data_IF_905666622199
#
_entry.id   IF_905666622199
#
_cell.length_a   1.000
_cell.length_b   1.000
_cell.length_c   1.000
_cell.angle_alpha   90.00
_cell.angle_beta   90.00
_cell.angle_gamma   90.00
#
_symmetry.space_group_name_H-M   'P 1'
#
loop_
_entity.id
_entity.type
_entity.pdbx_description
1 polymer ?
#
# COMPACT_ATOMS: atom_id res chain seq x y z
N UNK A 1 59.42 19.24 67.75
CA UNK A 1 58.00 19.65 67.20
C UNK A 1 57.90 20.20 66.40
N UNK A 2 56.62 20.02 65.47
CA UNK A 2 56.46 20.31 64.12
C UNK A 2 54.55 20.57 64.64
N UNK A 3 54.52 21.54 64.52
CA UNK A 3 53.02 22.24 64.31
C UNK A 3 52.19 21.35 62.73
N UNK A 4 51.18 20.83 63.28
CA UNK A 4 50.34 20.74 62.20
C UNK A 4 49.87 21.31 61.36
N UNK A 5 49.98 21.48 60.00
CA UNK A 5 48.99 22.48 59.29
C UNK A 5 47.91 22.58 59.61
N UNK A 6 47.28 23.81 59.58
CA UNK A 6 45.77 23.62 59.37
C UNK A 6 45.31 23.25 58.34
N UNK A 7 44.49 22.18 57.83
CA UNK A 7 44.14 21.69 56.32
C UNK A 7 42.97 22.82 56.16
N UNK A 8 42.72 23.82 55.08
CA UNK A 8 41.64 24.91 54.83
C UNK A 8 40.62 23.81 54.62
N UNK A 9 39.40 24.20 55.59
CA UNK A 9 37.71 23.72 55.28
C UNK A 9 37.64 23.81 53.52
N UNK A 10 37.79 22.98 53.28
CA UNK A 10 36.88 23.40 51.32
C UNK A 10 35.47 22.37 51.58
N UNK A 11 34.43 24.16 52.12
CA UNK A 11 33.25 24.51 51.94
C UNK A 11 32.81 23.23 50.49
N UNK A 12 32.30 22.54 50.92
CA UNK A 12 31.55 21.50 49.60
C UNK A 12 29.98 22.97 49.22
N UNK A 13 30.84 22.90 47.92
CA UNK A 13 29.95 23.44 47.32
C UNK A 13 28.69 22.78 47.08
N UNK A 14 27.15 22.99 47.56
CA UNK A 14 26.29 22.48 47.46
C UNK A 14 25.47 22.24 45.77
N UNK A 15 26.31 22.55 44.96
CA UNK A 15 25.46 22.75 43.65
C UNK A 15 26.71 23.08 42.38
N UNK A 16 26.06 22.68 41.00
CA UNK A 16 27.24 23.01 40.60
C UNK A 16 27.34 24.61 39.71
N UNK A 17 26.24 25.46 39.95
CA UNK A 17 26.17 26.51 39.93
C UNK A 17 27.33 27.11 40.63
N UNK A 18 28.13 28.41 40.12
CA UNK A 18 29.42 28.79 40.90
C UNK A 18 28.92 30.34 41.69
N UNK A 19 29.50 30.24 43.02
CA UNK A 19 29.25 31.18 44.28
C UNK A 19 29.49 32.52 43.43
N UNK A 20 31.07 32.33 42.84
CA UNK A 20 32.17 33.73 42.28
C UNK A 20 30.50 34.50 41.29
N UNK A 21 30.13 33.80 40.80
CA UNK A 21 28.80 34.27 39.68
C UNK A 21 28.10 35.32 40.35
N UNK A 22 27.91 34.70 41.84
CA UNK A 22 26.76 35.44 42.54
C UNK A 22 27.39 36.90 43.33
N UNK A 23 28.54 36.71 43.27
CA UNK A 23 29.45 37.56 43.81
C UNK A 23 29.45 38.98 43.13
N UNK A 24 29.52 38.56 41.30
CA UNK A 24 30.43 39.52 40.57
C UNK A 24 28.57 40.11 40.25
N UNK A 25 27.51 39.48 40.40
CA UNK A 25 26.82 40.25 40.19
C UNK A 25 26.04 41.17 41.84
N UNK A 26 26.30 40.70 42.42
CA UNK A 26 26.19 41.40 43.96
C UNK A 26 27.39 42.64 43.67
N UNK A 27 28.15 42.63 43.22
CA UNK A 27 29.09 43.67 43.28
C UNK A 27 28.91 44.98 42.05
N UNK A 28 28.27 43.88 40.76
CA UNK A 28 27.63 45.04 39.79
C UNK A 28 26.28 46.03 39.96
N UNK A 29 25.41 45.52 41.20
CA UNK A 29 24.94 46.24 42.15
C UNK A 29 25.52 46.96 43.16
N UNK A 30 26.79 47.16 43.42
CA UNK A 30 27.33 48.08 44.19
C UNK A 30 27.31 47.15 45.96
N UNK A 31 27.02 45.97 46.27
CA UNK A 31 27.08 45.27 47.36
C UNK A 31 28.54 44.66 47.58
N UNK A 32 29.44 45.02 48.02
CA UNK A 32 30.84 44.62 47.76
C UNK A 32 31.29 43.43 48.82
N UNK A 33 30.29 43.10 50.15
CA UNK A 33 30.10 42.21 51.32
C UNK A 33 29.39 41.05 51.38
N UNK A 34 29.07 39.97 50.70
CA UNK A 34 28.27 38.98 50.81
C UNK A 34 28.69 38.19 51.34
N UNK A 35 28.32 37.39 52.40
CA UNK A 35 28.66 36.21 53.82
C UNK A 35 28.44 34.78 52.56
N UNK A 36 29.39 34.09 52.64
CA UNK A 36 29.37 32.78 52.04
C UNK A 36 28.46 31.78 52.03
N UNK A 37 27.88 31.93 53.16
CA UNK A 37 26.57 31.35 53.20
C UNK A 37 25.51 31.97 52.94
N UNK A 38 25.03 33.05 52.41
CA UNK A 38 24.05 33.73 51.31
C UNK A 38 24.28 33.23 50.61
N UNK A 39 25.97 32.99 49.86
CA UNK A 39 26.22 33.01 48.25
C UNK A 39 26.12 31.79 48.23
N UNK A 40 26.21 30.85 49.20
CA UNK A 40 26.08 29.61 48.64
C UNK A 40 24.23 28.79 48.42
N UNK A 41 23.68 29.49 49.49
CA UNK A 41 22.24 29.14 49.55
C UNK A 41 21.57 29.55 48.07
N UNK A 42 21.86 31.04 47.95
CA UNK A 42 21.20 31.90 46.24
C UNK A 42 21.95 30.70 45.45
N UNK A 43 23.09 30.27 45.32
CA UNK A 43 23.52 29.32 43.98
C UNK A 43 22.46 28.26 43.84
N UNK A 44 22.40 27.38 45.28
CA UNK A 44 21.07 26.30 44.98
C UNK A 44 20.26 27.10 44.24
N UNK A 45 19.27 27.90 44.69
CA UNK A 45 18.58 28.49 44.28
C UNK A 45 18.11 28.67 43.13
N UNK A 46 19.44 29.35 42.43
CA UNK A 46 19.51 30.23 40.76
C UNK A 46 19.30 28.27 40.14
N UNK A 47 20.30 27.54 40.74
CA UNK A 47 20.48 26.38 39.68
C UNK A 47 18.79 25.63 39.91
N UNK A 48 18.25 25.33 40.81
CA UNK A 48 16.86 24.84 40.93
C UNK A 48 15.80 25.48 39.84
N UNK A 49 15.95 27.05 39.85
CA UNK A 49 15.25 27.72 38.81
C UNK A 49 15.27 27.50 37.31
N UNK A 50 16.52 27.61 37.48
CA UNK A 50 17.04 26.91 35.56
C UNK A 50 16.90 26.14 35.94
N UNK A 51 17.06 24.69 36.40
CA UNK A 51 16.40 23.26 36.11
C UNK A 51 14.74 23.31 36.04
N UNK A 52 14.35 24.06 36.99
CA UNK A 52 12.71 23.88 36.46
C UNK A 52 12.30 24.89 35.33
N UNK A 53 13.01 25.81 34.82
CA UNK A 53 12.84 26.41 33.04
C UNK A 53 13.13 25.22 32.20
N UNK A 54 14.15 24.66 32.31
CA UNK A 54 14.87 23.55 31.45
C UNK A 54 14.05 22.45 31.42
N UNK A 55 13.05 21.67 32.34
CA UNK A 55 12.21 20.93 32.74
C UNK A 55 10.75 21.00 32.18
N UNK A 56 9.90 22.29 31.99
CA UNK A 56 9.02 22.75 31.74
C UNK A 56 9.49 23.51 29.75
N UNK A 57 10.55 23.63 29.60
CA UNK A 57 11.18 23.58 28.08
C UNK A 57 11.03 22.44 27.67
N UNK A 58 11.76 20.86 27.99
CA UNK A 58 11.94 19.69 27.85
C UNK A 58 10.14 19.07 27.68
N UNK A 59 9.05 20.01 28.27
CA UNK A 59 7.60 19.23 27.71
C UNK A 59 7.56 19.72 26.85
N UNK A 60 7.51 21.22 26.62
CA UNK A 60 7.32 22.01 25.24
C UNK A 60 7.86 20.83 24.13
N UNK A 61 9.27 20.99 23.98
CA UNK A 61 10.02 20.11 23.48
C UNK A 61 9.44 18.69 22.78
N UNK A 62 8.67 17.70 23.66
CA UNK A 62 8.30 16.58 23.64
C UNK A 62 6.85 16.84 23.07
N UNK A 63 5.92 17.45 23.37
CA UNK A 63 4.69 17.84 22.64
C UNK A 63 5.29 18.26 21.52
N UNK A 64 5.98 19.04 21.08
CA UNK A 64 6.13 19.53 19.84
C UNK A 64 6.58 18.19 18.92
N UNK A 65 7.26 17.31 19.45
CA UNK A 65 7.06 15.98 18.64
C UNK A 65 8.77 16.06 17.83
N UNK A 66 9.27 16.61 19.24
CA UNK A 66 11.10 16.70 18.53
C UNK A 66 12.17 16.74 19.59
N UNK A 67 13.03 16.53 18.98
CA UNK A 67 14.57 15.86 20.19
C UNK A 67 15.39 16.93 20.50
N UNK A 68 15.08 18.53 19.57
CA UNK A 68 16.04 19.40 19.88
C UNK A 68 15.14 20.54 20.30
N UNK A 69 15.58 20.44 21.80
CA UNK A 69 15.18 22.24 22.03
C UNK A 69 15.93 23.15 21.49
N UNK A 70 14.31 24.16 21.21
CA UNK A 70 14.83 25.52 20.75
C UNK A 70 14.45 26.77 21.64
N UNK A 71 14.86 28.10 21.36
CA UNK A 71 14.51 28.97 22.09
C UNK A 71 13.25 29.37 22.42
N UNK A 72 12.20 28.97 21.07
CA UNK A 72 11.27 29.10 21.58
C UNK A 72 10.40 28.12 22.71
N UNK A 73 10.61 26.90 22.95
CA UNK A 73 10.29 25.80 23.85
C UNK A 73 10.71 26.56 25.51
N UNK A 74 11.75 27.10 25.23
CA UNK A 74 12.32 28.22 26.93
C UNK A 74 11.31 29.40 26.79
N UNK A 75 10.92 30.20 25.85
CA UNK A 75 10.20 31.36 25.71
C UNK A 75 8.76 30.67 26.12
N UNK A 76 8.23 29.72 25.98
CA UNK A 76 7.23 29.39 26.55
C UNK A 76 7.04 28.63 27.89
N UNK A 77 8.22 28.06 28.33
CA UNK A 77 8.59 27.48 29.78
C UNK A 77 8.40 28.91 30.57
N UNK A 78 9.07 30.13 30.37
CA UNK A 78 8.93 31.40 31.08
C UNK A 78 7.74 31.94 31.10
N UNK A 79 6.95 32.05 30.26
CA UNK A 79 5.27 32.80 30.22
C UNK A 79 4.68 31.63 31.13
N UNK A 80 4.88 30.48 31.30
CA UNK A 80 3.95 29.24 32.06
C UNK A 80 4.34 29.86 33.60
N UNK A 81 6.08 29.52 33.67
CA UNK A 81 5.98 30.21 35.03
C UNK A 81 5.83 31.66 35.56
N UNK A 82 5.37 32.47 34.66
CA UNK A 82 4.89 34.01 34.85
C UNK A 82 6.24 34.64 35.24
N UNK A 83 7.57 34.38 34.50
CA UNK A 83 8.99 34.63 34.40
C UNK A 83 8.73 35.48 32.92
N UNK A 84 9.16 37.23 32.92
CA UNK A 84 9.54 38.30 32.05
C UNK A 84 10.50 37.45 31.24
N UNK A 85 9.62 37.62 29.90
CA UNK A 85 10.19 37.22 28.54
C UNK A 85 11.71 37.59 28.14
N UNK A 86 12.57 37.27 27.97
CA UNK A 86 14.05 37.34 27.79
C UNK A 86 14.19 37.68 25.84
N UNK A 87 14.39 39.09 25.38
CA UNK A 87 14.26 39.21 24.02
C UNK A 87 15.38 38.97 23.49
N UNK A 88 15.53 39.33 22.04
CA UNK A 88 17.11 38.69 21.39
C UNK A 88 17.58 38.15 21.13
N UNK A 89 17.04 36.71 21.34
CA UNK A 89 17.38 35.49 21.16
C UNK A 89 16.45 34.47 20.32
N UNK A 90 17.12 34.68 18.78
CA UNK A 90 16.66 34.57 17.82
C UNK A 90 17.44 33.12 17.32
N UNK A 91 17.20 31.65 16.73
CA UNK A 91 17.44 30.76 16.23
C UNK A 91 18.64 31.06 14.92
N UNK A 92 18.07 32.22 14.17
CA UNK A 92 18.87 32.36 13.10
C UNK A 92 19.84 33.39 13.33
N UNK A 93 20.34 33.65 14.72
CA UNK A 93 21.91 34.70 14.95
C UNK A 93 21.45 33.99 16.71
N UNK A 94 22.69 33.33 16.91
CA UNK A 94 23.39 32.58 17.79
C UNK A 94 24.28 33.79 18.31
N UNK A 95 24.16 34.20 19.53
CA UNK A 95 25.65 35.03 20.06
C UNK A 95 26.66 34.35 20.30
N UNK A 96 27.74 35.23 19.71
CA UNK A 96 29.12 35.44 19.60
C UNK A 96 29.66 35.19 21.27
N UNK A 97 29.89 34.29 21.78
CA UNK A 97 30.63 34.75 23.19
C UNK A 97 32.54 34.67 23.09
N UNK A 98 32.70 36.12 23.19
CA UNK A 98 34.33 36.45 23.17
C UNK A 98 34.97 36.46 24.98
N UNK A 99 36.01 36.00 25.08
CA UNK A 99 36.99 35.80 26.42
C UNK A 99 37.60 37.46 26.62
N UNK A 100 37.73 37.81 26.89
CA UNK A 100 38.46 39.30 27.76
C UNK A 100 39.46 39.23 27.68
N UNK A 101 40.66 39.72 27.51
CA UNK A 101 41.70 40.14 27.71
C UNK A 101 42.44 40.30 29.07
N UNK A 102 43.12 39.28 30.03
CA UNK A 102 43.40 39.60 30.79
C UNK A 102 43.64 41.18 31.74
N UNK A 103 43.03 41.58 32.91
CA UNK A 103 42.94 43.12 32.98
C UNK A 103 44.25 43.74 33.81
N UNK A 104 45.52 44.14 33.40
CA UNK A 104 47.06 44.11 33.81
C UNK A 104 46.89 45.01 35.40
N UNK A 105 46.20 45.43 35.83
CA UNK A 105 46.05 45.69 37.25
C UNK A 105 45.71 44.94 38.10
N UNK A 106 44.74 43.81 37.57
CA UNK A 106 44.42 43.03 38.64
C UNK A 106 44.21 41.80 38.22
N UNK A 107 45.58 40.94 38.61
CA UNK A 107 46.13 39.58 38.25
C UNK A 107 45.36 38.45 38.56
N UNK A 108 44.48 38.75 39.68
CA UNK A 108 43.83 37.37 40.16
C UNK A 108 42.83 37.84 39.57
N UNK A 109 42.16 38.57 38.97
CA UNK A 109 40.54 38.30 38.42
C UNK A 109 40.25 37.32 37.78
N UNK A 110 39.48 36.38 37.43
CA UNK A 110 39.06 35.17 36.73
C UNK A 110 38.63 35.64 35.32
N UNK A 111 38.70 34.58 34.34
CA UNK A 111 38.20 34.82 32.88
C UNK A 111 37.08 35.23 33.26
N UNK A 112 36.59 36.31 32.22
CA UNK A 112 35.63 36.78 32.16
C UNK A 112 35.09 37.06 30.68
N UNK A 113 33.87 36.62 30.21
CA UNK A 113 33.17 36.39 28.89
C UNK A 113 32.30 37.41 28.77
N UNK A 114 32.30 38.09 27.37
CA UNK A 114 31.70 38.89 27.24
C UNK A 114 30.84 38.50 25.54
N UNK A 115 29.46 38.75 25.46
CA UNK A 115 28.83 38.91 23.94
C UNK A 115 29.34 39.76 23.42
N UNK A 116 29.47 39.20 22.14
CA UNK A 116 30.05 40.45 21.04
C UNK A 116 29.46 40.83 20.29
N UNK A 117 29.07 42.38 20.33
CA UNK A 117 27.80 43.31 19.55
C UNK A 117 28.83 43.99 18.55
N UNK A 118 28.54 42.88 17.00
CA UNK A 118 28.99 43.82 15.91
C UNK A 118 27.67 44.97 15.71
N UNK A 119 28.66 45.78 15.45
CA UNK A 119 28.02 46.89 14.91
C UNK A 119 27.74 46.99 13.05
N UNK A 120 26.22 46.92 12.72
CA UNK A 120 25.59 46.53 11.88
C UNK A 120 24.92 48.24 10.97
N UNK A 121 25.60 48.61 9.77
CA UNK A 121 25.24 49.44 8.95
C UNK A 121 23.83 49.01 8.29
N UNK A 122 22.96 50.18 9.26
CA UNK A 122 21.42 49.80 8.04
C UNK A 122 21.13 50.04 6.87
N UNK A 123 22.17 50.53 5.56
CA UNK A 123 21.98 50.58 4.46
C UNK A 123 22.52 49.48 3.71
N UNK A 124 23.23 48.47 4.89
CA UNK A 124 23.74 47.43 3.91
C UNK A 124 22.48 46.42 4.06
N UNK A 125 22.22 46.29 5.46
CA UNK A 125 20.47 45.21 5.38
C UNK A 125 19.45 45.64 4.72
N UNK A 126 19.54 46.91 4.37
CA UNK A 126 17.95 46.95 3.62
C UNK A 126 18.34 46.75 2.32
N UNK A 127 19.45 46.48 1.98
CA UNK A 127 20.00 46.17 0.06
C UNK A 127 19.77 44.74 0.53
N UNK A 128 20.44 44.10 0.94
CA UNK A 128 20.46 42.22 1.34
C UNK A 128 19.76 41.55 1.44
N UNK A 129 18.28 41.88 2.09
CA UNK A 129 17.55 40.80 2.48
C UNK A 129 16.47 40.46 1.60
N UNK A 130 16.62 39.07 0.49
CA UNK A 130 15.95 38.37 -0.15
C UNK A 130 15.46 37.26 0.91
N UNK A 131 14.97 37.28 1.24
CA UNK A 131 13.94 36.07 1.86
C UNK A 131 13.42 34.89 0.96
N UNK A 132 14.08 33.48 0.90
CA UNK A 132 13.50 32.66 0.21
C UNK A 132 12.68 31.84 1.21
N UNK A 133 11.44 31.91 0.21
CA UNK A 133 10.27 31.20 0.86
C UNK A 133 10.55 29.30 0.49
N UNK A 134 10.69 28.61 1.67
CA UNK A 134 10.89 27.40 1.68
C UNK A 134 9.35 26.48 0.66
N UNK A 135 9.22 25.60 -0.55
CA UNK A 135 8.68 24.98 -0.76
C UNK A 135 7.14 24.60 0.62
N UNK A 136 5.99 25.17 0.44
CA UNK A 136 5.10 24.59 1.60
C UNK A 136 5.29 23.30 1.65
N UNK A 137 4.20 22.36 2.47
CA UNK A 137 4.25 21.15 3.06
C UNK A 137 3.71 20.17 2.07
N UNK A 138 4.31 19.51 1.29
CA UNK A 138 3.40 18.04 0.76
C UNK A 138 4.17 16.83 1.17
N UNK A 139 3.72 15.67 1.21
CA UNK A 139 3.38 14.38 1.76
C UNK A 139 3.62 13.39 0.28
N UNK A 140 4.35 12.20 0.65
CA UNK A 140 4.66 11.42 -0.05
C UNK A 140 4.89 10.18 0.17
N UNK A 141 3.91 8.71 -0.09
CA UNK A 141 3.61 7.98 0.47
C UNK A 141 4.32 6.99 -0.18
N UNK A 142 4.77 5.68 0.65
CA UNK A 142 5.39 4.67 -0.10
C UNK A 142 5.39 3.06 0.33
N UNK A 143 5.49 2.21 0.32
CA UNK A 143 5.39 0.87 0.95
C UNK A 143 6.78 0.84 1.81
N UNK A 144 6.17 0.66 3.21
CA UNK A 144 7.29 0.87 4.52
C UNK A 144 8.02 -0.92 4.30
N UNK A 145 6.56 -1.68 4.37
CA UNK A 145 6.66 -3.14 4.32
C UNK A 145 5.51 -3.87 3.85
N UNK A 146 5.49 -5.36 2.99
CA UNK A 146 4.95 -5.92 2.30
C UNK A 146 4.78 -7.11 3.17
N UNK A 147 3.84 -7.73 3.98
CA UNK A 147 3.93 -8.82 4.66
C UNK A 147 5.32 -9.19 5.71
N UNK A 148 5.45 -7.59 5.91
CA UNK A 148 6.40 -7.48 7.43
C UNK A 148 7.59 -7.88 6.70
N UNK A 149 7.83 -8.01 5.33
CA UNK A 149 9.13 -7.96 4.53
C UNK A 149 9.34 -6.54 3.79
N UNK A 150 10.37 -5.78 4.25
CA UNK A 150 10.81 -4.23 3.82
C UNK A 150 11.27 -3.94 2.27
N UNK A 151 10.34 -3.86 0.99
CA UNK A 151 10.68 -3.88 -0.41
C UNK A 151 12.19 -3.16 -0.64
N UNK A 152 12.64 -3.50 -0.97
CA UNK A 152 14.36 -2.58 -1.44
C UNK A 152 13.88 -1.58 -2.52
N UNK A 153 13.43 -0.66 -1.95
CA UNK A 153 12.93 1.17 -2.64
C UNK A 153 14.03 2.07 -2.25
N UNK A 154 14.07 2.93 -3.11
CA UNK A 154 15.10 3.85 -2.49
C UNK A 154 14.57 4.78 -1.41
N UNK A 155 13.27 4.81 -1.07
CA UNK A 155 12.57 5.53 -0.04
C UNK A 155 12.79 4.62 1.44
N UNK A 156 13.24 3.51 1.35
CA UNK A 156 13.82 2.76 2.50
C UNK A 156 15.25 2.88 2.83
N UNK A 157 15.37 2.18 4.05
CA UNK A 157 16.85 2.45 4.17
C UNK A 157 17.34 1.08 3.77
N UNK A 158 18.58 0.66 3.57
CA UNK A 158 19.18 -0.78 3.05
C UNK A 158 18.85 -1.63 4.14
N UNK A 159 18.64 -2.94 3.97
CA UNK A 159 19.01 -3.79 4.90
C UNK A 159 21.00 -3.54 5.67
N UNK A 160 20.46 -3.37 6.70
CA UNK A 160 21.90 -3.00 7.30
C UNK A 160 22.41 -4.70 7.85
N UNK A 161 23.29 -4.86 6.98
CA UNK A 161 23.99 -6.16 7.62
C UNK A 161 24.53 -6.14 9.03
N UNK A 162 23.43 -6.90 9.81
CA UNK A 162 23.25 -7.47 11.37
C UNK A 162 24.55 -7.43 11.43
N UNK A 163 25.85 -6.74 12.55
CA UNK A 163 26.88 -7.25 13.00
C UNK A 163 26.79 -8.29 13.91
N UNK A 164 27.54 -8.69 13.72
CA UNK A 164 27.62 -10.19 14.72
C UNK A 164 27.32 -10.46 16.00
N UNK A 165 27.85 -8.90 16.84
CA UNK A 165 27.73 -8.57 18.07
C UNK A 165 26.50 -8.72 18.59
N UNK A 166 25.25 -8.01 17.85
CA UNK A 166 24.37 -7.85 18.47
C UNK A 166 23.05 -9.16 18.68
N UNK A 167 23.66 -9.94 18.42
CA UNK A 167 23.08 -11.46 18.32
C UNK A 167 22.53 -11.34 20.21
N UNK A 168 23.63 -11.10 21.20
CA UNK A 168 23.51 -11.42 22.45
C UNK A 168 22.35 -10.81 23.50
N UNK A 169 21.13 -9.46 22.82
CA UNK A 169 19.56 -8.99 23.20
C UNK A 169 18.71 -9.53 22.76
N UNK A 170 18.79 -10.43 21.78
CA UNK A 170 17.71 -11.03 20.66
C UNK A 170 17.12 -12.66 21.73
N UNK A 171 15.63 -12.91 21.15
CA UNK A 171 15.61 -14.15 21.41
C UNK A 171 16.35 -14.96 20.32
N UNK A 172 16.31 -16.44 20.14
CA UNK A 172 17.14 -17.11 19.23
C UNK A 172 15.88 -17.67 18.28
N UNK A 173 16.05 -17.19 16.85
CA UNK A 173 15.11 -17.38 15.68
C UNK A 173 15.89 -19.16 15.41
N UNK A 174 15.21 -20.52 15.87
CA UNK A 174 16.10 -21.16 15.15
C UNK A 174 15.86 -21.81 13.93
N UNK A 175 16.87 -21.32 13.06
CA UNK A 175 16.96 -21.70 11.29
C UNK A 175 17.34 -23.36 12.08
N UNK A 176 17.42 -24.41 11.68
CA UNK A 176 17.58 -25.80 11.33
C UNK A 176 17.40 -25.96 10.04
N UNK A 177 18.90 -26.11 9.23
CA UNK A 177 18.68 -26.66 7.77
C UNK A 177 18.82 -28.16 7.64
N UNK A 178 18.11 -28.48 6.73
CA UNK A 178 18.69 -29.86 6.08
C UNK A 178 19.10 -29.81 4.81
N UNK A 179 19.67 -30.50 4.55
CA UNK A 179 21.00 -30.44 3.54
C UNK A 179 20.83 -30.65 2.02
N UNK A 180 21.58 -30.27 1.03
CA UNK A 180 21.36 -29.94 -0.48
C UNK A 180 21.81 -31.00 -1.04
N UNK A 181 20.70 -31.18 -2.42
CA UNK A 181 21.32 -31.71 -2.93
C UNK A 181 21.80 -31.16 -4.44
N UNK A 182 22.73 -32.13 -5.53
CA UNK A 182 23.49 -31.22 -6.18
C UNK A 182 22.52 -30.46 -7.52
N UNK A 183 23.94 -29.98 -8.10
CA UNK A 183 23.39 -28.37 -9.38
C UNK A 183 23.71 -28.96 -10.98
N UNK A 184 22.82 -28.65 -11.71
CA UNK A 184 22.73 -28.50 -12.74
C UNK A 184 22.78 -27.39 -13.59
N UNK A 185 23.18 -27.14 -15.10
CA UNK A 185 23.60 -25.25 -15.05
C UNK A 185 22.91 -24.61 -16.64
N UNK A 186 22.81 -23.28 -16.38
CA UNK A 186 22.92 -22.62 -17.24
C UNK A 186 21.78 -22.25 -18.36
N UNK A 187 20.82 -21.10 -17.81
CA UNK A 187 21.68 -19.87 -19.35
C UNK A 187 20.48 -18.23 -18.60
N UNK A 188 20.60 -17.31 -18.92
CA UNK A 188 20.13 -16.47 -18.51
C UNK A 188 19.26 -15.36 -19.20
N UNK A 189 18.24 -15.24 -18.63
CA UNK A 189 16.87 -13.97 -19.21
C UNK A 189 16.42 -12.91 -18.03
N UNK A 190 16.89 -11.98 -18.27
CA UNK A 190 16.23 -11.02 -17.33
C UNK A 190 15.09 -10.88 -16.25
N UNK A 191 16.39 -10.17 -15.51
CA UNK A 191 15.69 -9.34 -13.73
C UNK A 191 14.29 -9.62 -13.41
N UNK A 192 13.71 -10.77 -12.96
CA UNK A 192 12.44 -10.84 -12.42
C UNK A 192 13.10 -10.85 -11.12
N UNK A 193 12.53 -9.21 -10.22
CA UNK A 193 13.00 -9.30 -9.03
C UNK A 193 12.24 -10.33 -8.27
N UNK A 194 13.73 -10.14 -7.15
CA UNK A 194 13.18 -11.50 -6.10
C UNK A 194 11.85 -11.33 -5.14
N UNK A 195 11.20 -11.75 -5.81
CA UNK A 195 9.90 -11.68 -5.46
C UNK A 195 9.24 -12.51 -4.28
N UNK A 196 10.19 -13.70 -4.79
CA UNK A 196 10.27 -15.74 -4.05
C UNK A 196 11.15 -15.73 -3.09
N UNK A 197 11.68 -15.34 -1.95
CA UNK A 197 12.09 -15.27 -0.66
C UNK A 197 10.41 -15.21 0.41
N UNK A 198 9.41 -15.97 -0.53
CA UNK A 198 8.71 -16.53 0.64
C UNK A 198 9.34 -16.87 2.02
N UNK A 199 9.43 -16.11 2.63
CA UNK A 199 9.63 -16.48 4.05
C UNK A 199 8.79 -17.69 4.38
N UNK A 200 9.02 -18.61 4.27
CA UNK A 200 8.20 -20.19 4.98
C UNK A 200 7.51 -19.50 5.70
N UNK A 201 6.30 -18.90 5.99
CA UNK A 201 5.90 -18.37 7.10
C UNK A 201 5.51 -19.69 7.98
N UNK A 202 6.31 -20.02 9.17
CA UNK A 202 6.29 -21.30 9.47
C UNK A 202 4.79 -21.57 10.71
N UNK A 203 3.77 -22.40 9.56
CA UNK A 203 2.94 -22.41 9.61
C UNK A 203 2.73 -23.47 11.09
N UNK A 204 1.98 -22.58 12.01
CA UNK A 204 1.82 -23.59 13.41
C UNK A 204 0.63 -24.87 12.78
N UNK A 205 1.17 -26.16 14.09
CA UNK A 205 0.66 -27.41 13.54
C UNK A 205 -0.85 -26.96 13.26
N UNK A 206 -2.13 -26.08 14.36
CA UNK A 206 -3.30 -26.07 14.20
C UNK A 206 -3.41 -25.89 12.80
N UNK A 207 -2.37 -24.48 12.03
CA UNK A 207 -3.29 -24.09 11.14
C UNK A 207 -3.11 -25.28 9.78
N UNK A 208 -1.87 -25.80 9.74
CA UNK A 208 -1.72 -27.13 8.74
C UNK A 208 -2.71 -27.81 9.20
N UNK A 209 -3.18 -28.17 9.92
CA UNK A 209 -3.89 -29.31 10.22
C UNK A 209 -5.44 -28.63 9.65
N UNK A 210 -5.96 -27.01 10.14
CA UNK A 210 -6.97 -26.60 9.61
C UNK A 210 -6.82 -26.65 8.24
N UNK A 211 -5.74 -26.10 7.26
CA UNK A 211 -5.88 -26.20 6.07
C UNK A 211 -5.58 -27.16 5.39
N UNK A 212 -5.21 -28.23 5.75
CA UNK A 212 -5.72 -29.82 5.41
C UNK A 212 -7.28 -30.12 5.12
N UNK A 213 -7.92 -30.01 6.55
CA UNK A 213 -9.36 -29.96 6.78
C UNK A 213 -10.16 -29.33 5.74
N UNK A 214 -9.80 -28.35 5.86
CA UNK A 214 -10.20 -27.23 4.70
C UNK A 214 -10.22 -27.43 2.87
N UNK A 215 -9.15 -27.74 2.70
CA UNK A 215 -8.79 -28.16 1.69
C UNK A 215 -9.77 -29.85 1.14
N UNK A 216 -9.43 -30.57 1.90
CA UNK A 216 -10.09 -31.93 1.93
C UNK A 216 -11.65 -31.98 2.19
N UNK A 217 -12.52 -30.88 2.48
CA UNK A 217 -13.91 -30.60 2.55
C UNK A 217 -14.45 -29.67 1.51
N UNK A 218 -13.35 -29.46 0.66
CA UNK A 218 -13.86 -28.43 -0.60
C UNK A 218 -13.60 -29.57 -1.86
N UNK A 219 -12.37 -30.43 -1.46
CA UNK A 219 -12.22 -31.44 -2.83
C UNK A 219 -11.83 -32.96 -2.52
N UNK A 220 -12.42 -33.82 -2.89
CA UNK A 220 -13.44 -34.33 -4.14
C UNK A 220 -14.52 -33.87 -3.83
N UNK A 221 -15.23 -33.57 -4.73
CA UNK A 221 -16.61 -32.85 -4.69
C UNK A 221 -17.31 -34.23 -4.91
N UNK A 222 -17.75 -34.66 -3.63
CA UNK A 222 -18.89 -36.12 -3.56
C UNK A 222 -20.26 -34.85 -3.11
N UNK A 223 -21.11 -35.95 -3.73
CA UNK A 223 -22.93 -34.80 -3.43
C UNK A 223 -23.24 -35.31 -1.81
N UNK A 224 -22.72 -36.34 -1.15
CA UNK A 224 -23.11 -36.31 0.27
C UNK A 224 -22.49 -35.18 0.88
N UNK A 225 -21.37 -34.63 0.65
CA UNK A 225 -20.68 -33.18 1.54
C UNK A 225 -20.84 -31.75 1.21
N UNK A 226 -22.29 -31.43 0.74
CA UNK A 226 -22.47 -30.38 0.59
C UNK A 226 -22.40 -29.28 1.66
N UNK A 227 -23.07 -29.75 2.78
CA UNK A 227 -22.84 -28.82 4.23
C UNK A 227 -21.93 -28.82 4.39
N UNK A 228 -20.88 -29.38 4.41
CA UNK A 228 -19.34 -29.27 4.59
C UNK A 228 -18.66 -28.04 3.87
N UNK A 229 -19.06 -28.16 2.73
CA UNK A 229 -18.22 -27.75 1.68
C UNK A 229 -18.84 -25.96 1.90
N UNK A 230 -19.89 -26.09 2.29
CA UNK A 230 -21.14 -24.31 2.49
C UNK A 230 -20.07 -24.09 4.02
N UNK A 231 -20.07 -24.60 4.93
CA UNK A 231 -19.89 -24.59 6.04
C UNK A 231 -18.08 -24.05 5.59
N UNK A 232 -17.04 -24.97 4.68
CA UNK A 232 -15.90 -24.35 4.56
C UNK A 232 -15.73 -23.15 4.00
N UNK A 233 -16.61 -22.66 2.88
CA UNK A 233 -16.80 -21.34 2.12
C UNK A 233 -17.35 -20.16 3.04
N UNK A 234 -18.26 -20.56 4.25
CA UNK A 234 -18.76 -20.02 4.86
C UNK A 234 -17.13 -19.42 5.92
N UNK A 235 -16.80 -20.39 6.15
CA UNK A 235 -15.16 -19.73 7.17
C UNK A 235 -14.61 -18.74 6.31
N UNK A 236 -13.94 -19.37 4.79
CA UNK A 236 -13.31 -18.67 3.90
C UNK A 236 -13.47 -17.04 3.93
N UNK A 237 -15.09 -16.72 3.99
CA UNK A 237 -15.70 -15.71 3.89
C UNK A 237 -15.22 -14.61 5.09
N UNK A 238 -15.41 -14.96 5.96
CA UNK A 238 -15.47 -14.47 7.50
C UNK A 238 -14.02 -14.53 8.06
N UNK A 239 -13.32 -15.74 8.08
CA UNK A 239 -12.20 -15.93 8.95
C UNK A 239 -11.32 -14.97 8.73
N UNK A 240 -10.62 -14.16 10.21
CA UNK A 240 -9.48 -12.89 10.00
C UNK A 240 -8.17 -13.92 10.28
N UNK A 241 -8.33 -15.37 10.81
CA UNK A 241 -6.58 -16.15 10.96
C UNK A 241 -6.12 -16.45 9.82
N UNK A 242 -7.03 -16.31 8.65
CA UNK A 242 -6.24 -16.82 7.27
C UNK A 242 -5.29 -16.21 6.62
N UNK A 243 -4.96 -14.95 6.87
CA UNK A 243 -3.51 -14.05 6.06
C UNK A 243 -2.37 -15.30 5.96
N UNK A 244 -2.13 -15.75 6.61
CA UNK A 244 -0.83 -16.60 6.85
C UNK A 244 -0.75 -17.71 6.15
N UNK A 245 -2.16 -18.42 5.59
CA UNK A 245 -2.72 -19.73 4.41
C UNK A 245 -2.62 -19.30 3.27
N UNK A 246 -3.33 -17.59 3.16
CA UNK A 246 -3.26 -17.13 1.99
C UNK A 246 -2.29 -17.43 0.62
N UNK A 247 -1.05 -16.84 0.68
CA UNK A 247 0.06 -17.68 0.17
C UNK A 247 -0.29 -18.99 -0.72
N UNK A 248 -0.63 -20.05 0.53
CA UNK A 248 -0.88 -21.93 0.10
C UNK A 248 -2.51 -21.96 -0.52
N UNK A 249 -3.43 -21.39 -0.35
CA UNK A 249 -4.21 -20.88 -1.18
C UNK A 249 -4.44 -20.82 -2.05
N UNK A 250 -3.73 -19.62 -2.60
CA UNK A 250 -3.83 -19.00 -3.84
C UNK A 250 -3.09 -19.78 -5.00
N UNK A 251 -2.18 -20.53 -3.94
CA UNK A 251 -1.08 -21.59 -5.24
C UNK A 251 -1.93 -23.21 -5.05
N UNK A 252 -2.44 -23.25 -4.29
CA UNK A 252 -3.29 -24.60 -4.09
C UNK A 252 -4.27 -24.33 -5.58
N UNK A 253 -5.15 -22.81 -5.36
CA UNK A 253 -6.26 -22.65 -6.53
C UNK A 253 -5.62 -22.80 -7.91
N UNK A 254 -4.91 -22.01 -8.13
CA UNK A 254 -4.06 -22.37 -9.04
C UNK A 254 -3.43 -23.42 -9.74
N UNK A 255 -2.50 -24.19 -9.05
CA UNK A 255 -2.25 -25.46 -9.25
C UNK A 255 -3.71 -26.35 -9.74
N UNK A 256 -4.79 -26.44 -9.08
CA UNK A 256 -5.89 -27.11 -9.26
C UNK A 256 -6.44 -26.53 -10.38
N UNK A 257 -6.83 -25.75 -10.57
CA UNK A 257 -6.95 -24.55 -12.08
C UNK A 257 -6.45 -25.08 -12.78
N UNK A 258 -5.14 -24.85 -13.00
CA UNK A 258 -4.56 -26.16 -14.02
C UNK A 258 -4.55 -27.25 -14.05
N UNK A 259 -4.80 -27.72 -13.38
CA UNK A 259 -4.86 -29.68 -13.32
C UNK A 259 -6.41 -30.12 -13.81
N UNK A 260 -7.31 -29.48 -13.50
CA UNK A 260 -8.45 -29.58 -13.93
C UNK A 260 -8.89 -29.49 -15.31
N UNK A 261 -7.93 -28.16 -15.97
CA UNK A 261 -7.69 -27.83 -17.56
C UNK A 261 -6.96 -28.53 -18.00
N UNK A 262 -6.03 -29.91 -17.61
CA UNK A 262 -5.29 -30.40 -18.57
C UNK A 262 -5.98 -31.94 -19.32
N UNK A 263 -5.16 -31.84 -20.22
CA UNK A 263 -5.91 -32.82 -21.68
C UNK A 263 -6.65 -33.32 -21.44
N UNK A 264 -8.28 -32.83 -22.08
CA UNK A 264 -9.40 -34.04 -22.11
C UNK A 264 -10.33 -33.17 -20.96
N UNK A 265 -10.51 -32.12 -20.07
CA UNK A 265 -11.85 -31.76 -19.93
C UNK A 265 -13.41 -32.34 -19.94
N UNK A 266 -13.70 -33.67 -20.30
CA UNK A 266 -14.66 -34.21 -20.44
C UNK A 266 -15.47 -34.87 -19.34
N UNK A 267 -14.81 -34.90 -18.00
CA UNK A 267 -15.10 -35.63 -16.61
C UNK A 267 -16.11 -34.42 -16.34
N UNK A 268 -17.10 -35.27 -16.10
CA UNK A 268 -17.75 -34.36 -15.30
C UNK A 268 -17.65 -34.18 -13.88
N UNK A 269 -16.35 -34.62 -13.19
CA UNK A 269 -16.21 -34.86 -12.13
C UNK A 269 -15.49 -33.19 -12.13
N UNK A 270 -13.83 -33.36 -13.08
CA UNK A 270 -13.54 -31.97 -12.76
C UNK A 270 -14.44 -30.25 -13.60
N UNK A 271 -15.39 -30.93 -13.93
CA UNK A 271 -16.22 -29.33 -14.41
C UNK A 271 -17.02 -29.02 -12.73
N UNK A 272 -17.27 -29.86 -12.11
CA UNK A 272 -17.22 -29.84 -10.22
C UNK A 272 -16.53 -28.90 -9.32
N UNK A 273 -15.35 -29.62 -10.01
CA UNK A 273 -13.41 -29.41 -9.27
C UNK A 273 -13.73 -28.04 -9.42
N UNK A 274 -13.52 -27.11 -10.70
CA UNK A 274 -13.33 -25.56 -11.52
C UNK A 274 -14.90 -25.04 -10.75
N UNK A 275 -15.77 -25.43 -10.33
CA UNK A 275 -16.83 -24.68 -9.74
C UNK A 275 -16.41 -24.16 -8.78
N UNK A 276 -15.94 -25.56 -7.91
CA UNK A 276 -15.54 -25.28 -6.01
C UNK A 276 -14.66 -24.50 -6.16
N UNK A 277 -13.45 -24.62 -7.07
CA UNK A 277 -12.26 -23.77 -6.92
C UNK A 277 -12.81 -22.39 -7.24
N UNK A 278 -13.84 -21.36 -8.39
CA UNK A 278 -14.11 -20.38 -8.38
C UNK A 278 -15.07 -19.77 -7.36
N UNK A 279 -15.48 -20.68 -6.64
CA UNK A 279 -16.24 -20.22 -5.32
C UNK A 279 -15.70 -20.03 -4.29
N UNK A 280 -14.60 -20.51 -4.13
CA UNK A 280 -13.31 -20.24 -3.10
C UNK A 280 -12.44 -18.69 -3.69
N UNK A 281 -12.31 -18.86 -4.89
CA UNK A 281 -11.89 -17.54 -4.73
C UNK A 281 -12.48 -16.46 -4.58
N UNK A 282 -13.97 -16.24 -4.86
CA UNK A 282 -15.03 -15.26 -5.07
C UNK A 282 -15.24 -15.08 -3.70
N UNK A 283 -15.32 -16.09 -2.78
CA UNK A 283 -15.26 -16.29 -1.18
C UNK A 283 -14.01 -15.84 -0.25
N UNK A 284 -12.46 -15.83 -1.03
CA UNK A 284 -11.83 -15.29 -0.76
C UNK A 284 -11.75 -13.63 -0.86
N UNK A 285 -12.23 -13.12 -1.92
CA UNK A 285 -12.36 -11.74 -2.83
C UNK A 285 -13.56 -11.24 -1.76
N UNK A 286 -14.55 -11.59 -1.01
CA UNK A 286 -15.36 -11.14 -0.46
C UNK A 286 -14.48 -10.83 1.26
N UNK A 287 -13.95 -12.07 1.45
CA UNK A 287 -13.52 -11.47 2.85
C UNK A 287 -12.42 -9.88 3.16
N UNK A 288 -13.51 -9.15 3.74
CA UNK A 288 -12.50 -7.75 4.25
C UNK A 288 -11.14 -7.49 5.12
N UNK A 289 -11.28 -8.91 5.65
CA UNK A 289 -9.66 -9.03 6.53
C UNK A 289 -9.03 -9.46 5.94
N UNK A 290 -9.10 -10.06 4.90
CA UNK A 290 -7.40 -10.68 3.90
C UNK A 290 -7.19 -9.50 3.36
N UNK A 291 -5.54 -9.18 3.29
CA UNK A 291 -4.80 -8.21 1.78
C UNK A 291 -4.44 -9.36 1.03
N UNK A 292 -5.44 -9.11 -0.14
CA UNK A 292 -5.30 -9.99 -0.86
C UNK A 292 -4.81 -8.93 -2.33
N UNK A 293 -4.34 -7.56 -2.36
CA UNK A 293 -3.68 -7.05 -3.15
C UNK A 293 -2.30 -7.67 -3.26
N UNK A 294 -1.18 -7.84 -2.55
CA UNK A 294 -0.21 -8.67 -3.22
C UNK A 294 -0.24 -9.63 -4.45
N UNK A 295 -1.43 -10.35 -4.34
CA UNK A 295 -1.16 -11.74 -4.52
C UNK A 295 -2.24 -11.45 -6.08
N UNK A 296 -3.16 -10.41 -6.47
CA UNK A 296 -3.93 -10.28 -7.30
C UNK A 296 -3.10 -10.46 -8.71
N UNK A 297 -2.33 -10.75 -9.18
CA UNK A 297 -1.58 -11.04 -9.80
C UNK A 297 -1.50 -12.32 -9.97
N UNK A 298 -1.42 -13.21 -9.23
CA UNK A 298 -1.32 -14.82 -8.77
C UNK A 298 -3.05 -15.57 -9.09
N UNK A 299 -4.05 -14.59 -8.77
CA UNK A 299 -5.28 -14.81 -8.29
C UNK A 299 -6.03 -14.88 -9.65
N UNK A 300 -5.93 -13.84 -10.82
CA UNK A 300 -6.31 -13.29 -12.39
C UNK A 300 -6.11 -14.23 -13.47
N UNK A 301 -4.67 -15.15 -13.47
CA UNK A 301 -4.46 -16.35 -14.40
C UNK A 301 -5.06 -17.14 -14.50
N UNK A 302 -5.75 -17.77 -13.43
CA UNK A 302 -6.95 -19.00 -12.40
C UNK A 302 -8.07 -18.81 -13.23
N UNK A 303 -8.96 -17.47 -13.15
CA UNK A 303 -9.84 -16.93 -13.07
C UNK A 303 -9.62 -16.73 -15.36
N UNK A 304 -8.95 -15.92 -15.46
CA UNK A 304 -8.68 -15.69 -17.11
C UNK A 304 -8.47 -17.41 -17.56
N UNK A 305 -7.92 -18.09 -16.83
CA UNK A 305 -7.48 -19.25 -17.71
C UNK A 305 -9.30 -20.41 -17.71
N UNK A 306 -9.76 -20.17 -16.49
CA UNK A 306 -11.24 -20.78 -16.50
C UNK A 306 -12.30 -20.23 -17.79
N UNK A 307 -11.92 -18.75 -17.65
CA UNK A 307 -12.90 -18.31 -18.77
C UNK A 307 -13.01 -18.03 -20.00
N UNK A 308 -11.03 -18.51 -20.64
CA UNK A 308 -11.01 -18.14 -21.97
C UNK A 308 -10.42 -19.89 -22.27
N UNK A 309 -10.39 -20.79 -21.76
CA UNK A 309 -10.24 -21.92 -22.03
C UNK A 309 -11.40 -22.73 -23.15
N UNK A 310 -10.69 -23.28 -24.32
CA UNK A 310 -11.18 -23.64 -25.33
C UNK A 310 -12.38 -25.07 -25.27
N UNK A 311 -12.30 -25.73 -24.20
CA UNK A 311 -13.03 -26.99 -23.72
C UNK A 311 -13.18 -27.24 -22.56
N UNK A 312 -14.49 -26.86 -22.50
CA UNK A 312 -14.73 -27.07 -20.73
C UNK A 312 -15.93 -28.17 -21.00
N UNK A 313 -16.28 -28.81 -19.84
CA UNK A 313 -17.54 -29.78 -19.91
C UNK A 313 -18.74 -28.99 -20.42
N UNK A 314 -19.53 -29.60 -21.43
CA UNK A 314 -20.63 -28.79 -21.96
C UNK A 314 -21.47 -28.50 -20.86
N UNK A 315 -21.86 -29.70 -20.06
CA UNK A 315 -22.97 -29.26 -19.37
C UNK A 315 -22.70 -28.05 -17.75
N UNK A 316 -21.42 -27.80 -17.41
CA UNK A 316 -20.85 -26.77 -16.91
C UNK A 316 -20.38 -25.79 -17.09
N UNK A 317 -19.70 -25.55 -18.60
CA UNK A 317 -19.18 -24.54 -19.67
C UNK A 317 -20.00 -23.06 -19.01
N UNK A 318 -21.19 -23.52 -19.31
CA UNK A 318 -21.77 -21.85 -19.38
C UNK A 318 -21.62 -21.38 -17.82
N UNK A 319 -22.13 -22.31 -17.21
CA UNK A 319 -22.65 -21.74 -15.42
C UNK A 319 -20.95 -21.39 -15.19
N UNK A 320 -19.63 -22.41 -14.91
CA UNK A 320 -17.87 -21.88 -15.24
C UNK A 320 -17.66 -20.45 -15.81
N UNK A 321 -18.24 -20.20 -16.84
CA UNK A 321 -17.71 -18.87 -17.33
C UNK A 321 -18.83 -17.90 -17.02
N UNK A 322 -19.79 -17.95 -16.72
CA UNK A 322 -20.70 -17.02 -15.84
C UNK A 322 -20.13 -16.33 -14.46
N UNK A 323 -19.80 -17.37 -13.77
CA UNK A 323 -19.17 -17.48 -12.17
C UNK A 323 -17.55 -16.59 -12.03
N UNK A 324 -16.48 -16.92 -13.65
CA UNK A 324 -16.28 -16.61 -13.47
C UNK A 324 -15.75 -15.15 -14.27
N UNK A 325 -16.36 -14.94 -14.79
CA UNK A 325 -16.80 -13.64 -15.26
C UNK A 325 -17.49 -12.15 -13.99
N UNK A 326 -18.34 -12.96 -13.33
CA UNK A 326 -18.90 -12.17 -12.30
C UNK A 326 -17.35 -12.21 -10.86
N UNK A 327 -16.87 -12.73 -10.77
CA UNK A 327 -15.87 -12.60 -9.87
C UNK A 327 -14.44 -12.19 -10.15
N UNK A 328 -14.56 -12.21 -11.68
CA UNK A 328 -13.62 -11.04 -12.18
C UNK A 328 -14.21 -9.56 -12.17
N UNK A 329 -15.35 -9.15 -12.28
CA UNK A 329 -16.16 -7.89 -12.38
C UNK A 329 -15.97 -7.56 -10.84
N UNK A 330 -16.10 -8.33 -9.49
CA UNK A 330 -16.19 -7.90 -8.84
C UNK A 330 -14.69 -7.79 -7.97
N UNK A 331 -13.72 -8.77 -8.90
CA UNK A 331 -12.25 -8.02 -8.31
C UNK A 331 -11.65 -6.23 -9.12
N UNK A 332 -12.53 -6.74 -10.61
CA UNK A 332 -12.38 -4.94 -11.07
C UNK A 332 -12.67 -4.50 -10.33
N UNK A 333 -14.28 -3.97 -10.24
CA UNK A 333 -14.72 -2.79 -8.83
C UNK A 333 -14.38 -2.75 -7.78
N UNK A 334 -13.96 -3.48 -7.00
CA UNK A 334 -12.68 -3.29 -6.26
C UNK A 334 -11.45 -2.75 -5.84
N UNK A 335 -11.10 -3.40 -6.94
CA UNK A 335 -9.09 -3.10 -7.00
C UNK A 335 -9.24 -1.93 -8.31
N UNK A 336 -10.02 -1.62 -9.16
CA UNK A 336 -9.54 -0.48 -9.83
C UNK A 336 -9.40 0.65 -9.87
N UNK A 337 -9.55 1.69 -9.01
CA UNK A 337 -9.43 2.72 -8.21
C UNK A 337 -7.54 2.76 -7.65
N UNK A 338 -7.66 1.59 -7.29
CA UNK A 338 -6.02 1.13 -6.54
C UNK A 338 -4.96 1.42 -7.49
N UNK A 339 -5.75 -0.04 -8.42
CA UNK A 339 -4.69 -0.12 -9.67
C UNK A 339 -5.40 0.47 -11.12
N UNK A 340 -4.73 1.39 -11.31
CA UNK A 340 -5.36 2.04 -12.81
C UNK A 340 -5.25 1.60 -14.03
N UNK A 341 -3.77 0.65 -13.55
CA UNK A 341 -3.47 -0.43 -15.20
C UNK A 341 -3.70 -1.49 -15.56
N UNK A 342 -4.79 -2.21 -14.48
CA UNK A 342 -5.15 -3.25 -14.10
C UNK A 342 -6.68 -3.74 -15.19
N UNK A 343 -7.88 -2.09 -15.32
CA UNK A 343 -8.29 -2.88 -16.48
C UNK A 343 -7.80 -2.79 -17.68
N UNK A 344 -6.99 -1.85 -18.00
CA UNK A 344 -6.62 -1.76 -19.27
C UNK A 344 -6.18 -2.98 -19.73
N UNK A 345 -4.94 -3.75 -19.33
CA UNK A 345 -4.24 -5.25 -19.07
C UNK A 345 -5.26 -5.76 -19.62
N UNK A 346 -6.51 -6.22 -18.68
CA UNK A 346 -7.21 -7.14 -18.52
C UNK A 346 -8.53 -7.46 -20.25
N UNK A 347 -8.80 -6.10 -20.14
CA UNK A 347 -9.49 -5.95 -21.87
C UNK A 347 -8.31 -6.00 -22.68
N UNK A 348 -7.74 -5.99 -22.51
CA UNK A 348 -6.68 -6.08 -23.85
C UNK A 348 -6.59 -7.70 -24.21
N UNK A 349 -6.05 -8.26 -22.94
CA UNK A 349 -6.26 -9.66 -22.99
C UNK A 349 -7.47 -10.52 -23.48
N UNK A 350 -8.60 -10.31 -22.98
CA UNK A 350 -9.98 -10.44 -23.85
C UNK A 350 -10.24 -10.32 -25.21
N UNK A 351 -10.33 -8.40 -25.75
CA UNK A 351 -9.68 -8.34 -27.08
C UNK A 351 -9.17 -8.98 -28.08
N UNK A 352 -8.28 -9.84 -27.26
CA UNK A 352 -6.83 -10.39 -28.06
C UNK A 352 -7.56 -12.22 -28.38
N UNK A 353 -8.60 -12.14 -27.42
CA UNK A 353 -9.11 -13.37 -27.29
C UNK A 353 -10.45 -13.75 -28.29
N UNK A 354 -11.10 -12.13 -28.03
CA UNK A 354 -12.36 -12.96 -29.17
C UNK A 354 -11.74 -12.38 -30.54
N UNK A 355 -10.93 -11.48 -30.98
CA UNK A 355 -10.88 -11.18 -32.24
C UNK A 355 -9.43 -12.19 -33.08
N UNK A 356 -9.07 -12.96 -32.24
CA UNK A 356 -7.83 -13.88 -33.21
C UNK A 356 -9.00 -14.86 -33.85
N UNK A 357 -7.97 -15.28 -34.89
CA UNK A 357 -9.12 -15.95 -35.93
C UNK A 357 -8.87 -17.56 -35.72
N UNK A 358 -7.83 -17.98 -35.08
CA UNK A 358 -7.48 -19.30 -34.58
C UNK A 358 -7.97 -19.58 -33.31
N UNK A 359 -8.89 -19.18 -32.60
CA UNK A 359 -9.84 -19.29 -31.29
C UNK A 359 -11.07 -20.70 -31.62
N UNK A 360 -11.40 -21.04 -30.64
CA UNK A 360 -12.68 -21.67 -30.01
C UNK A 360 -14.01 -20.75 -30.21
N UNK A 361 -15.19 -21.18 -30.01
CA UNK A 361 -16.08 -20.74 -30.28
C UNK A 361 -16.32 -20.37 -28.41
N UNK A 362 -16.13 -21.63 -27.71
CA UNK A 362 -15.67 -21.62 -26.28
C UNK A 362 -15.08 -20.49 -25.84
N UNK A 363 -13.30 -19.57 -26.35
CA UNK A 363 -12.91 -19.08 -25.95
C UNK A 363 -13.21 -17.42 -26.40
N UNK A 364 -14.50 -17.77 -27.23
CA UNK A 364 -15.14 -15.84 -27.82
C UNK A 364 -16.01 -15.56 -26.75
N UNK A 365 -17.13 -16.90 -26.53
CA UNK A 365 -18.21 -16.88 -25.20
C UNK A 365 -17.99 -15.94 -24.21
N UNK A 366 -16.21 -16.63 -23.58
CA UNK A 366 -15.71 -16.48 -22.40
C UNK A 366 -15.28 -14.97 -22.40
N UNK A 367 -14.71 -14.26 -23.69
CA UNK A 367 -14.21 -13.41 -23.76
C UNK A 367 -15.50 -12.22 -23.85
N UNK A 368 -16.53 -12.36 -24.56
CA UNK A 368 -18.27 -12.20 -24.29
C UNK A 368 -18.28 -11.67 -22.79
N UNK A 369 -18.30 -12.53 -22.38
CA UNK A 369 -18.34 -12.74 -20.66
C UNK A 369 -17.78 -12.16 -19.93
N UNK A 370 -16.63 -11.73 -20.47
CA UNK A 370 -15.57 -11.35 -19.76
C UNK A 370 -15.57 -9.71 -19.72
N UNK A 371 -15.81 -9.39 -20.94
CA UNK A 371 -15.79 -8.02 -21.19
C UNK A 371 -17.55 -7.36 -20.66
N UNK A 372 -18.38 -7.91 -20.65
CA UNK A 372 -19.43 -7.73 -19.88
C UNK A 372 -19.34 -7.35 -18.17
N UNK A 373 -18.22 -8.46 -17.77
CA UNK A 373 -18.04 -8.17 -16.50
C UNK A 373 -17.08 -7.00 -16.30
N UNK A 374 -16.49 -6.77 -17.16
CA UNK A 374 -15.70 -5.14 -16.85
C UNK A 374 -16.38 -3.50 -17.03
N UNK A 375 -17.48 -4.11 -17.93
CA UNK A 375 -18.28 -3.11 -18.27
C UNK A 375 -18.66 -2.44 -19.68
N UNK A 376 -20.01 -1.45 -19.71
CA UNK A 376 -20.32 -0.97 -20.83
C UNK A 376 -19.36 -0.45 -21.89
N UNK A 377 -18.51 0.31 -21.16
CA UNK A 377 -17.50 1.24 -22.43
C UNK A 377 -16.70 0.15 -22.99
N UNK A 378 -16.07 -1.01 -22.13
CA UNK A 378 -15.65 -2.61 -22.27
C UNK A 378 -16.19 -2.99 -23.90
N UNK A 379 -17.27 -3.61 -23.28
CA UNK A 379 -18.19 -4.28 -24.47
C UNK A 379 -18.17 -3.61 -25.69
N UNK A 380 -18.67 -2.49 -25.76
CA UNK A 380 -18.87 -1.01 -26.82
C UNK A 380 -17.31 -1.41 -27.66
N UNK A 381 -16.16 -1.20 -27.18
CA UNK A 381 -15.07 -1.09 -27.78
C UNK A 381 -14.39 -2.58 -28.19
N UNK A 382 -14.78 -3.37 -27.40
CA UNK A 382 -14.65 -4.90 -27.92
C UNK A 382 -15.46 -5.33 -29.17
N UNK A 383 -16.85 -5.32 -28.90
CA UNK A 383 -18.28 -6.09 -29.52
C UNK A 383 -18.20 -5.01 -30.79
N UNK A 384 -18.03 -3.70 -30.95
CA UNK A 384 -18.91 -2.89 -31.76
C UNK A 384 -17.39 -2.49 -32.67
N UNK A 385 -17.08 -1.47 -32.25
CA UNK A 385 -15.66 -0.86 -32.65
C UNK A 385 -14.23 -2.04 -33.19
N UNK A 386 -14.00 -2.75 -32.15
CA UNK A 386 -12.90 -4.26 -32.60
C UNK A 386 -13.57 -5.03 -33.64
N UNK A 387 -14.53 -4.83 -33.95
CA UNK A 387 -15.45 -5.97 -34.61
C UNK A 387 -15.54 -7.19 -34.32
N UNK A 388 -15.61 -7.52 -32.95
CA UNK A 388 -15.87 -8.80 -32.41
C UNK A 388 -16.87 -9.33 -32.82
N UNK A 389 -18.22 -8.23 -32.97
CA UNK A 389 -19.62 -9.01 -33.39
C UNK A 389 -19.63 -9.73 -35.02
N UNK A 390 -18.49 -8.86 -35.91
CA UNK A 390 -18.52 -9.48 -37.17
C UNK A 390 -17.85 -10.67 -37.79
N UNK A 391 -16.66 -11.04 -36.36
CA UNK A 391 -16.10 -12.35 -35.84
C UNK A 391 -16.70 -13.41 -35.92
N UNK A 392 -17.42 -13.07 -34.95
CA UNK A 392 -18.82 -14.03 -34.27
C UNK A 392 -19.75 -14.38 -35.49
N UNK A 393 -20.09 -13.46 -36.07
CA UNK A 393 -21.55 -13.37 -36.77
C UNK A 393 -20.72 -14.32 -38.02
N UNK A 394 -19.83 -14.39 -38.32
CA UNK A 394 -18.95 -15.55 -39.84
C UNK A 394 -19.14 -16.48 -39.62
N UNK A 395 -18.67 -16.73 -38.30
CA UNK A 395 -18.92 -18.23 -37.80
C UNK A 395 -19.97 -19.19 -37.41
N UNK A 396 -21.12 -18.21 -36.91
CA UNK A 396 -22.49 -18.44 -36.63
C UNK A 396 -23.39 -19.43 -38.19
N UNK A 397 -23.52 -20.32 -37.78
CA UNK A 397 -24.76 -20.41 -39.24
C UNK A 397 -26.23 -19.66 -39.06
N UNK A 398 -26.93 -18.91 -40.07
CA UNK A 398 -27.79 -18.39 -39.73
C UNK A 398 -29.00 -19.43 -38.82
N UNK A 399 -29.41 -18.67 -38.01
CA UNK A 399 -30.77 -19.52 -36.94
C UNK A 399 -29.99 -20.01 -36.45
N UNK A 400 -28.46 -20.29 -35.64
CA UNK A 400 -27.93 -20.97 -34.80
C UNK A 400 -28.02 -20.42 -33.62
N UNK A 401 -28.95 -20.77 -33.07
CA UNK A 401 -29.33 -20.51 -31.30
C UNK A 401 -27.90 -21.28 -30.20
N UNK A 402 -27.27 -20.78 -29.41
CA UNK A 402 -25.97 -21.38 -28.97
C UNK A 402 -25.91 -20.55 -27.51
N UNK A 403 -24.70 -20.95 -26.72
CA UNK A 403 -24.46 -19.85 -25.88
C UNK A 403 -23.69 -18.57 -25.76
N UNK A 404 -22.76 -19.26 -27.29
CA UNK A 404 -22.10 -17.71 -27.70
C UNK A 404 -23.55 -16.60 -28.37
N UNK A 405 -24.06 -17.16 -28.91
CA UNK A 405 -25.47 -16.00 -29.10
C UNK A 405 -25.39 -15.20 -28.13
N UNK A 406 -26.44 -15.90 -26.92
CA UNK A 406 -26.66 -15.87 -25.89
C UNK A 406 -25.88 -14.54 -24.89
N UNK A 407 -24.42 -14.95 -25.13
CA UNK A 407 -23.62 -13.98 -24.56
C UNK A 407 -23.63 -12.68 -25.68
N UNK A 408 -23.56 -12.98 -26.52
CA UNK A 408 -23.42 -11.31 -27.39
C UNK A 408 -25.04 -10.66 -27.38
N UNK A 409 -26.10 -11.74 -27.18
CA UNK A 409 -27.80 -11.21 -26.98
C UNK A 409 -27.55 -9.96 -25.34
N UNK A 410 -27.09 -10.70 -24.79
CA UNK A 410 -26.67 -10.36 -22.89
C UNK A 410 -25.93 -8.98 -23.25
N UNK A 411 -24.99 -8.98 -24.08
CA UNK A 411 -24.00 -8.19 -24.49
C UNK A 411 -24.67 -6.79 -24.37
N UNK A 412 -25.87 -6.98 -25.89
CA UNK A 412 -26.22 -5.95 -26.53
C UNK A 412 -27.43 -5.41 -24.64
N UNK A 413 -28.11 -6.34 -24.77
CA UNK A 413 -28.88 -5.76 -23.55
C UNK A 413 -28.04 -5.12 -21.97
N UNK A 414 -26.78 -5.59 -22.12
CA UNK A 414 -26.04 -4.23 -20.87
C UNK A 414 -25.56 -3.38 -21.69
N UNK A 415 -25.72 -2.89 -22.91
CA UNK A 415 -25.46 -1.53 -23.62
C UNK A 415 -26.65 -0.54 -23.91
N UNK A 416 -27.77 -1.24 -23.64
CA UNK A 416 -29.09 -0.86 -23.83
C UNK A 416 -29.72 -1.78 -23.53
N UNK A 417 -31.29 -1.94 -23.09
CA UNK A 417 -32.12 -2.48 -22.49
C UNK A 417 -32.86 -2.47 -23.72
N UNK A 418 -33.84 -3.75 -24.27
CA UNK A 418 -34.72 -3.78 -25.27
C UNK A 418 -35.93 -3.15 -24.86
N UNK A 419 -36.53 -2.60 -26.06
CA UNK A 419 -37.90 -1.61 -26.07
C UNK A 419 -38.83 -1.75 -25.82
N UNK A 420 -39.92 -1.60 -24.29
CA UNK A 420 -40.99 -1.56 -24.11
C UNK A 420 -42.19 -1.89 -25.51
N UNK A 421 -41.90 -1.14 -26.28
CA UNK A 421 -42.78 -1.27 -27.71
C UNK A 421 -41.57 -1.35 -28.80
N UNK A 422 -41.33 -2.30 -29.49
CA UNK A 422 -40.65 -2.53 -30.69
C UNK A 422 -41.11 -2.25 -32.27
N UNK A 423 -40.64 -1.21 -32.31
CA UNK A 423 -40.43 -1.11 -33.68
C UNK A 423 -39.88 -1.35 -35.10
N UNK A 424 -40.16 -1.72 -35.75
CA UNK A 424 -38.88 -2.20 -37.12
C UNK A 424 -38.06 -1.45 -37.22
N UNK A 425 -37.06 -1.33 -37.33
CA UNK A 425 -36.04 -0.46 -37.40
C UNK A 425 -36.21 -0.14 -39.40
N UNK A 426 -35.73 1.41 -39.73
CA UNK A 426 -35.71 1.78 -40.92
C UNK A 426 -34.77 1.34 -41.68
N UNK A 427 -35.02 1.37 -42.95
CA UNK A 427 -33.96 0.72 -43.80
C UNK A 427 -32.70 1.18 -43.80
N UNK A 428 -32.13 2.73 -43.49
CA UNK A 428 -30.80 3.48 -43.39
C UNK A 428 -30.17 2.57 -41.41
N UNK A 429 -31.34 2.20 -40.78
CA UNK A 429 -31.03 2.07 -40.00
C UNK A 429 -30.53 0.41 -40.16
N UNK A 430 -31.16 -0.14 -40.47
CA UNK A 430 -30.63 -1.74 -40.54
C UNK A 430 -29.36 -1.91 -41.35
N UNK A 431 -29.23 -0.77 -42.76
CA UNK A 431 -27.85 -0.94 -43.78
C UNK A 431 -26.65 -0.74 -42.74
N UNK A 432 -26.98 0.80 -41.98
CA UNK A 432 -25.57 0.67 -40.50
C UNK A 432 -25.60 -0.24 -39.67
N UNK A 433 -26.54 -1.19 -39.39
CA UNK A 433 -26.22 -1.88 -38.77
C UNK A 433 -25.66 -3.40 -39.09
N UNK A 434 -25.87 -3.98 -40.29
CA UNK A 434 -25.35 -4.66 -40.84
C UNK A 434 -23.57 -4.17 -41.44
N UNK A 435 -23.41 -2.95 -41.86
CA UNK A 435 -22.20 -2.49 -41.97
C UNK A 435 -21.32 -2.50 -40.42
N UNK A 436 -21.57 -2.58 -38.92
CA UNK A 436 -20.81 -2.23 -37.99
C UNK A 436 -21.04 -3.68 -37.11
N UNK A 437 -22.61 -4.18 -37.10
CA UNK A 437 -22.57 -5.70 -36.00
C UNK A 437 -22.74 -6.98 -37.21
N UNK A 438 -22.71 -7.03 -38.46
CA UNK A 438 -22.87 -8.17 -39.27
C UNK A 438 -24.23 -8.77 -39.35
N UNK A 439 -24.03 -8.83 -40.70
CA UNK A 439 -26.08 -9.78 -41.45
C UNK A 439 -26.39 -10.58 -40.14
N UNK A 440 -25.54 -11.29 -39.57
CA UNK A 440 -26.46 -12.43 -38.75
C UNK A 440 -26.97 -11.77 -37.13
N UNK A 441 -26.33 -10.76 -36.50
CA UNK A 441 -26.72 -9.95 -35.34
C UNK A 441 -27.90 -8.71 -35.75
N UNK A 442 -27.41 -8.08 -36.61
CA UNK A 442 -27.88 -7.28 -37.63
C UNK A 442 -29.66 -7.70 -37.72
N UNK A 443 -29.93 -8.75 -38.19
CA UNK A 443 -31.68 -9.57 -38.32
C UNK A 443 -31.62 -9.43 -36.71
N UNK A 444 -31.47 -9.63 -36.00
CA UNK A 444 -31.96 -9.87 -34.41
C UNK A 444 -32.43 -8.73 -34.00
N UNK A 445 -30.91 -7.45 -34.20
CA UNK A 445 -31.72 -6.02 -33.92
C UNK A 445 -32.62 -5.36 -34.57
N UNK A 446 -32.85 -5.98 -35.77
CA UNK A 446 -33.62 -4.97 -37.12
C UNK A 446 -35.20 -4.97 -36.49
N UNK A 447 -35.29 -6.26 -35.52
CA UNK A 447 -37.23 -5.97 -34.88
C UNK A 447 -37.12 -4.84 -33.57
N UNK A 448 -36.46 -4.06 -33.18
CA UNK A 448 -36.48 -2.92 -32.38
C UNK A 448 -35.55 -1.79 -32.52
N UNK A 449 -36.04 -0.67 -33.28
CA UNK A 449 -35.51 0.32 -33.97
C UNK A 449 -34.86 1.00 -32.63
N UNK A 450 -35.31 1.22 -31.41
CA UNK A 450 -34.97 1.72 -30.58
C UNK A 450 -33.89 1.42 -29.79
N UNK A 451 -33.91 0.06 -29.65
CA UNK A 451 -32.58 -0.91 -29.24
C UNK A 451 -31.40 -0.91 -30.30
N UNK A 452 -31.84 -1.06 -31.55
CA UNK A 452 -30.59 -0.62 -32.42
C UNK A 452 -29.92 0.54 -32.91
N UNK A 453 -31.13 1.62 -32.67
CA UNK A 453 -30.19 2.70 -32.50
C UNK A 453 -29.03 3.02 -31.17
N UNK A 454 -29.93 2.30 -29.99
CA UNK A 454 -29.01 2.48 -28.82
C UNK A 454 -27.46 1.56 -28.66
N UNK A 455 -27.94 0.97 -29.35
CA UNK A 455 -26.42 -0.19 -29.48
C UNK A 455 -25.46 1.14 -30.17
N UNK A 456 -26.05 1.41 -31.37
CA UNK A 456 -25.32 2.30 -32.35
C UNK A 456 -24.82 3.49 -31.91
N UNK A 457 -26.45 4.84 -30.79
CA UNK A 457 -26.13 5.67 -30.23
C UNK A 457 -24.30 6.03 -29.75
N UNK A 458 -23.29 6.40 -30.40
CA UNK A 458 -22.09 6.64 -29.68
C UNK A 458 -20.84 6.36 -30.43
N UNK A 459 -21.24 5.96 -31.13
CA UNK A 459 -19.93 5.99 -32.58
C UNK A 459 -19.64 7.24 -33.55
N UNK A 460 -21.09 7.88 -33.18
CA UNK A 460 -21.06 9.44 -33.95
C UNK A 460 -20.35 10.58 -33.52
N UNK A 461 -19.58 10.40 -32.34
CA UNK A 461 -19.07 11.57 -31.46
C UNK A 461 -17.08 10.96 -31.29
N UNK A 462 -16.50 10.39 -32.12
CA UNK A 462 -15.33 10.43 -32.35
C UNK A 462 -14.36 11.50 -33.47
#
# INVERSE_FOLDING_TARGET
MSKPKARASQSQSTGVYKQDSIRDVAESLGITNLSDAVTSSLASDVEYRIHQVVEEASRFMRHARRTTMTTSDIDQALRVLNIEPLYGHSPHNPPAFRRALPFPQLPTAGPVYFVEDEEIDFDRVLREEKITLPKGVNWTAHWLAVEGVQPLIPENPPAIPRDPEDVSKSPPRTNTAFPPTPPSPSRPTAKKQQQQQLVKQVLSRELQLYYTRLTSSLLPPSSSDHAKRTAALASLRNDAGLQALLPYLIRWIGEGVVSGLKEGAQSENDGKVLEVLIDVISAILENNTLFVEPYLHQILPPILSTLLHSSLPPSHATHLRTSASQTLSRLLTQHSTTYPSLSPRIMKTLLLALISPAKSKGTREGAIRGLIGVGKEAVRKGLIEGGGTKVVGSECAPGETGPLVDAVIDAFKVLQPPSDMPETATPEVTEQLNEVIGNHFAAYLSGDQTWSLGVLSDTSQS
#
